data_IF_143385174118
#
_entry.id   IF_143385174118
#
_cell.length_a   1.000
_cell.length_b   1.000
_cell.length_c   1.000
_cell.angle_alpha   90.00
_cell.angle_beta   90.00
_cell.angle_gamma   90.00
#
_symmetry.space_group_name_H-M   'P 1'
#
loop_
_entity.id
_entity.type
_entity.pdbx_description
1 polymer ?
#
# COMPACT_ATOMS: atom_id res chain seq x y z
N UNK A 1 -26.77 -8.46 5.92
CA UNK A 1 -27.02 -8.39 4.59
C UNK A 1 -27.59 -6.72 3.87
N UNK A 2 -28.81 -6.19 4.53
CA UNK A 2 -29.39 -5.16 4.25
C UNK A 2 -28.64 -4.23 4.49
N UNK A 3 -27.93 -3.84 5.76
CA UNK A 3 -26.90 -2.64 5.45
C UNK A 3 -26.27 -2.40 4.44
N UNK A 4 -25.60 -3.77 3.75
CA UNK A 4 -24.34 -3.77 3.13
C UNK A 4 -24.99 -3.35 1.85
N UNK A 5 -26.20 -3.99 1.50
CA UNK A 5 -26.96 -3.56 0.39
C UNK A 5 -26.95 -2.19 0.18
N UNK A 6 -28.00 -1.41 1.31
CA UNK A 6 -28.12 -0.11 1.72
C UNK A 6 -26.57 0.80 0.69
N UNK A 7 -25.86 0.24 1.51
CA UNK A 7 -24.36 1.16 1.29
C UNK A 7 -24.02 0.65 -0.29
N UNK A 8 -23.99 -0.17 -0.68
CA UNK A 8 -23.46 -0.52 -1.79
C UNK A 8 -24.80 0.29 -2.84
N UNK A 9 -25.97 0.61 -2.96
CA UNK A 9 -27.19 0.84 -4.09
C UNK A 9 -26.91 2.94 -3.83
N UNK A 10 -26.56 3.22 -2.90
CA UNK A 10 -26.48 4.71 -2.09
C UNK A 10 -25.43 5.22 -2.21
N UNK A 11 -24.23 4.83 -1.96
CA UNK A 11 -22.80 5.56 -1.41
C UNK A 11 -21.83 4.58 -2.60
N UNK A 12 -22.21 3.81 -3.75
CA UNK A 12 -21.10 3.45 -4.26
C UNK A 12 -20.67 4.14 -5.47
N UNK A 13 -21.54 5.14 -6.08
CA UNK A 13 -21.16 5.84 -7.23
C UNK A 13 -21.38 7.61 -6.61
N UNK A 14 -21.07 8.54 -7.17
CA UNK A 14 -20.20 8.24 -7.88
C UNK A 14 -18.49 8.16 -7.21
N UNK A 15 -18.73 8.09 -6.21
CA UNK A 15 -17.09 8.11 -5.55
C UNK A 15 -16.39 7.08 -4.60
N UNK A 16 -17.13 6.26 -4.66
CA UNK A 16 -17.32 4.50 -4.23
C UNK A 16 -17.03 5.19 -2.12
N UNK A 17 -17.65 5.75 -1.77
CA UNK A 17 -18.15 5.59 -0.29
C UNK A 17 -18.24 4.60 0.61
N UNK A 18 -18.75 3.54 -0.45
CA UNK A 18 -19.44 2.03 -0.17
C UNK A 18 -17.45 1.51 0.40
N UNK A 19 -16.31 1.88 0.50
CA UNK A 19 -15.72 1.30 0.84
C UNK A 19 -15.28 0.67 1.93
N UNK A 20 -16.02 1.41 2.91
CA UNK A 20 -16.05 1.36 4.34
C UNK A 20 -17.18 2.66 4.97
N UNK A 21 -17.78 1.74 6.30
CA UNK A 21 -18.59 2.19 7.10
C UNK A 21 -18.71 3.73 7.21
N UNK A 22 -17.60 4.01 7.75
CA UNK A 22 -16.89 5.79 8.13
C UNK A 22 -16.83 6.58 6.40
N UNK A 23 -16.67 5.51 5.66
CA UNK A 23 -16.61 6.59 3.96
C UNK A 23 -18.13 6.61 3.74
N UNK A 24 -19.24 6.16 4.08
CA UNK A 24 -20.11 6.22 4.22
C UNK A 24 -20.92 7.69 4.87
N UNK A 25 -20.28 7.64 6.22
CA UNK A 25 -20.67 8.35 6.85
C UNK A 25 -19.74 10.01 6.38
N UNK A 26 -18.90 9.96 6.10
CA UNK A 26 -18.10 11.27 5.41
C UNK A 26 -19.28 11.72 4.53
N UNK A 27 -19.93 11.16 3.68
CA UNK A 27 -20.62 11.78 2.71
C UNK A 27 -21.69 11.97 2.91
N UNK A 28 -22.48 11.12 4.06
CA UNK A 28 -24.24 11.60 4.65
C UNK A 28 -23.65 13.19 5.65
N UNK A 29 -22.56 12.52 6.73
CA UNK A 29 -22.59 13.89 7.04
C UNK A 29 -22.37 15.20 6.33
N UNK A 30 -21.54 15.41 5.36
CA UNK A 30 -21.47 16.08 4.32
C UNK A 30 -22.99 16.93 3.78
N UNK A 31 -23.56 16.39 3.59
CA UNK A 31 -24.62 16.42 3.29
C UNK A 31 -25.59 17.24 3.91
N UNK A 32 -25.71 16.99 5.12
CA UNK A 32 -26.65 17.26 6.61
C UNK A 32 -25.83 18.64 7.08
N UNK A 33 -24.72 19.28 6.82
CA UNK A 33 -24.38 20.44 7.00
C UNK A 33 -24.78 21.30 5.86
N UNK A 34 -24.94 22.46 6.44
CA UNK A 34 -24.82 23.74 5.45
C UNK A 34 -24.23 23.56 4.64
N UNK A 35 -24.64 24.92 3.46
CA UNK A 35 -22.94 25.50 2.85
C UNK A 35 -22.46 26.52 3.62
N UNK A 36 -21.09 26.16 3.48
CA UNK A 36 -20.08 27.41 4.37
C UNK A 36 -20.02 26.40 6.18
N UNK A 37 -20.65 25.30 6.21
CA UNK A 37 -20.97 24.54 7.77
C UNK A 37 -19.33 23.85 7.65
N UNK A 38 -19.45 23.55 9.38
CA UNK A 38 -18.47 22.72 9.46
C UNK A 38 -18.93 20.97 9.61
N UNK A 39 -18.09 20.39 9.43
CA UNK A 39 -18.00 19.15 9.42
C UNK A 39 -16.95 18.19 10.56
N UNK A 40 -16.80 17.94 11.92
CA UNK A 40 -15.97 16.66 12.50
C UNK A 40 -15.87 15.59 12.56
N UNK A 41 -15.12 14.83 12.19
CA UNK A 41 -14.74 13.26 12.00
C UNK A 41 -13.89 13.06 12.93
N UNK A 42 -13.79 11.51 13.91
CA UNK A 42 -12.50 10.91 14.00
C UNK A 42 -12.48 9.46 14.01
N UNK A 43 -12.01 8.51 12.81
CA UNK A 43 -12.26 7.67 12.53
C UNK A 43 -10.56 6.68 11.93
N UNK A 44 -10.35 5.82 11.66
CA UNK A 44 -9.27 5.24 10.75
C UNK A 44 -8.85 5.95 9.62
N UNK A 45 -7.15 6.07 9.99
CA UNK A 45 -6.80 6.91 9.02
C UNK A 45 -6.83 6.61 7.28
N UNK A 46 -7.12 5.30 7.19
CA UNK A 46 -6.77 4.40 6.44
C UNK A 46 -7.01 4.74 4.85
N UNK A 47 -8.11 5.70 4.99
CA UNK A 47 -8.43 6.75 3.63
C UNK A 47 -7.75 7.96 2.92
N UNK A 48 -6.58 8.18 3.64
CA UNK A 48 -5.60 9.17 3.33
C UNK A 48 -4.64 8.55 2.63
N UNK A 49 -4.55 7.16 3.01
CA UNK A 49 -3.68 7.05 1.60
C UNK A 49 -3.47 5.16 0.80
N UNK A 50 -5.11 4.84 1.42
CA UNK A 50 -5.13 3.42 0.44
C UNK A 50 -5.60 3.77 -1.32
N UNK A 51 -5.46 3.05 -2.31
CA UNK A 51 -5.79 3.55 -3.81
C UNK A 51 -7.38 3.03 -3.77
N UNK A 52 -7.81 2.40 -2.77
CA UNK A 52 -9.36 2.02 -2.65
C UNK A 52 -9.98 3.33 -2.02
N UNK A 53 -9.49 4.48 -1.65
CA UNK A 53 -10.20 5.55 -1.09
C UNK A 53 -9.93 6.49 -2.39
N UNK A 54 -9.47 6.48 -3.39
CA UNK A 54 -9.18 7.77 -3.84
C UNK A 54 -10.15 8.25 -4.47
N UNK A 55 -11.26 7.71 -4.83
CA UNK A 55 -12.56 8.66 -5.29
C UNK A 55 -12.69 9.72 -3.73
N UNK A 56 -12.74 8.98 -2.98
CA UNK A 56 -13.16 9.81 -0.94
C UNK A 56 -12.36 10.60 -1.35
N UNK A 57 -11.18 10.79 -1.20
CA UNK A 57 -9.77 12.01 -1.53
C UNK A 57 -10.25 12.98 -2.91
N UNK A 58 -11.19 12.36 -3.67
CA UNK A 58 -10.99 13.85 -4.76
C UNK A 58 -12.05 14.01 -4.80
N UNK A 59 -13.47 13.57 -3.94
CA UNK A 59 -14.33 14.46 -3.19
C UNK A 59 -13.91 15.46 -1.89
N UNK A 60 -13.20 15.09 -1.23
CA UNK A 60 -12.75 16.26 -0.10
C UNK A 60 -12.10 17.15 -0.77
N UNK A 61 -11.01 16.67 -1.04
CA UNK A 61 -10.23 18.10 -2.32
C UNK A 61 -11.21 18.77 -3.42
N UNK A 62 -11.98 17.89 -3.75
CA UNK A 62 -12.97 19.10 -4.83
C UNK A 62 -14.41 19.94 -4.28
N UNK A 63 -14.67 19.12 -3.26
CA UNK A 63 -15.98 19.83 -2.44
C UNK A 63 -16.07 20.46 -1.66
N UNK A 64 -15.11 19.94 -0.51
CA UNK A 64 -14.76 20.17 0.65
C UNK A 64 -13.99 21.29 0.88
N UNK A 65 -13.16 21.75 1.85
CA UNK A 65 -12.24 22.13 2.43
C UNK A 65 -11.72 21.74 3.57
N UNK A 66 -10.06 20.78 3.58
CA UNK A 66 -9.76 20.76 4.94
C UNK A 66 -9.58 22.19 5.74
N UNK A 67 -10.61 22.15 6.91
CA UNK A 67 -9.86 23.08 7.67
C UNK A 67 -8.46 22.55 8.42
N UNK A 68 -8.86 21.78 8.98
CA UNK A 68 -7.53 20.80 10.23
C UNK A 68 -8.41 19.80 9.80
N UNK A 69 -6.16 19.03 10.06
CA UNK A 69 -6.21 17.46 10.12
C UNK A 69 -5.45 17.19 10.96
N UNK A 70 -5.52 15.92 11.52
CA UNK A 70 -4.64 15.73 13.01
C UNK A 70 -4.30 14.11 12.94
N UNK A 71 -3.22 13.84 12.53
CA UNK A 71 -3.29 12.15 12.27
C UNK A 71 -2.72 12.38 14.02
N UNK A 72 -3.48 11.09 15.13
CA UNK A 72 -3.50 11.00 16.49
C UNK A 72 -2.46 9.63 16.72
N UNK A 73 -2.03 9.23 15.36
CA UNK A 73 -1.47 7.76 15.83
C UNK A 73 -1.80 6.40 16.27
N UNK A 74 -1.07 5.50 16.67
CA UNK A 74 -1.80 3.93 16.69
C UNK A 74 -1.78 4.41 18.18
N UNK A 75 -3.06 4.11 18.60
CA UNK A 75 -3.66 3.96 20.29
C UNK A 75 -3.54 4.90 21.00
N UNK A 76 -3.56 4.88 22.30
CA UNK A 76 -4.33 5.64 23.25
C UNK A 76 -5.13 6.94 22.90
N UNK A 77 -5.98 7.34 22.05
CA UNK A 77 -7.26 7.70 22.00
C UNK A 77 -8.31 7.15 22.86
N UNK A 78 -8.36 6.04 22.03
CA UNK A 78 -9.70 4.79 22.66
C UNK A 78 -9.20 4.37 23.63
N UNK A 79 -10.25 3.45 24.63
CA UNK A 79 -9.82 2.71 25.58
C UNK A 79 -9.43 0.85 24.71
N UNK A 80 -8.33 0.36 24.97
CA UNK A 80 -8.68 -0.96 24.46
C UNK A 80 -8.47 -0.71 22.85
N UNK A 81 -8.37 -0.02 22.02
CA UNK A 81 -8.42 0.18 20.97
C UNK A 81 -6.89 0.22 19.93
N UNK A 82 -6.16 -0.35 19.02
CA UNK A 82 -5.18 -0.37 18.78
C UNK A 82 -5.71 0.10 17.58
N UNK A 83 -5.66 1.17 17.10
CA UNK A 83 -6.20 1.81 15.74
C UNK A 83 -5.35 3.11 15.38
N UNK A 84 -4.36 3.44 14.31
CA UNK A 84 -4.46 4.50 13.65
C UNK A 84 -5.10 5.18 13.47
N UNK A 85 -5.59 6.47 14.15
CA UNK A 85 -6.58 7.52 14.09
C UNK A 85 -6.29 8.84 13.46
N UNK A 86 -7.39 9.56 12.76
CA UNK A 86 -6.82 10.68 12.30
C UNK A 86 -8.51 11.83 12.94
N UNK A 87 -8.17 12.63 13.24
CA UNK A 87 -9.66 13.86 13.57
C UNK A 87 -9.08 14.82 12.87
N UNK A 88 -10.52 15.30 11.85
CA UNK A 88 -10.42 16.50 11.00
C UNK A 88 -11.51 17.03 10.87
N UNK A 89 -11.79 18.03 10.75
CA UNK A 89 -12.76 19.13 10.28
C UNK A 89 -12.76 19.52 8.74
N UNK A 90 -13.61 19.54 8.31
CA UNK A 90 -14.17 19.82 6.81
C UNK A 90 -14.92 20.81 6.86
N UNK A 91 -14.84 22.04 6.52
CA UNK A 91 -15.80 23.31 5.68
C UNK A 91 -16.21 22.27 4.47
N UNK A 92 -17.79 22.68 4.27
CA UNK A 92 -18.83 22.03 3.32
C UNK A 92 -18.81 23.67 2.11
N UNK A 93 -17.52 23.96 1.80
CA UNK A 93 -17.51 24.86 0.63
C UNK A 93 -15.75 24.83 0.29
N UNK A 94 -15.57 24.76 -0.64
CA UNK A 94 -14.38 25.04 -1.26
C UNK A 94 -13.88 26.31 -1.26
N UNK A 95 -12.39 26.28 -0.96
CA UNK A 95 -11.63 27.35 -0.38
C UNK A 95 -10.47 27.52 -0.78
N UNK A 96 -9.11 28.52 -1.11
CA UNK A 96 -8.11 28.26 -2.10
C UNK A 96 -7.35 28.99 0.15
N UNK A 97 -7.63 28.80 0.74
CA UNK A 97 -6.65 28.99 2.28
C UNK A 97 -5.75 27.55 2.39
N UNK A 98 -4.96 27.78 2.99
CA UNK A 98 -4.41 26.87 3.54
C UNK A 98 -5.19 26.06 4.63
N UNK A 99 -5.05 24.90 4.33
CA UNK A 99 -5.11 23.71 5.36
C UNK A 99 -3.78 23.65 6.20
N UNK A 100 -4.74 23.46 7.70
CA UNK A 100 -3.49 22.77 9.21
C UNK A 100 -3.61 21.26 9.01
N UNK A 101 -2.22 20.77 8.88
CA UNK A 101 -2.13 19.67 9.39
C UNK A 101 -1.19 19.02 10.58
N UNK A 102 -1.27 18.62 11.71
CA UNK A 102 -0.92 17.97 12.88
C UNK A 102 -0.73 16.24 12.95
N UNK A 103 1.11 16.21 12.78
CA UNK A 103 1.30 14.97 13.04
C UNK A 103 1.64 14.19 14.68
N UNK A 104 1.10 13.64 14.72
CA UNK A 104 1.50 12.90 16.16
C UNK A 104 1.75 11.29 16.61
N UNK A 105 2.00 10.78 14.85
CA UNK A 105 2.27 9.30 14.79
C UNK A 105 3.45 8.69 15.66
N UNK A 106 4.58 9.42 16.06
CA UNK A 106 5.95 9.34 16.87
C UNK A 106 5.20 8.73 17.99
N UNK A 107 4.05 9.41 18.65
CA UNK A 107 3.78 8.77 20.10
C UNK A 107 3.17 7.98 20.56
N UNK A 108 3.17 6.80 19.86
CA UNK A 108 2.03 5.87 20.04
C UNK A 108 2.02 4.98 21.45
N UNK A 109 0.43 5.17 21.57
CA UNK A 109 0.25 4.70 23.32
C UNK A 109 0.67 5.63 24.55
N UNK A 110 1.31 7.58 23.85
CA UNK A 110 1.98 7.83 24.89
C UNK A 110 0.98 8.57 25.72
N UNK A 111 1.12 8.55 27.09
CA UNK A 111 0.39 9.20 27.83
C UNK A 111 0.16 10.75 28.33
N UNK A 112 1.33 11.67 27.44
CA UNK A 112 0.85 12.78 27.45
C UNK A 112 0.86 13.23 25.66
N UNK A 113 0.47 12.34 25.43
CA UNK A 113 -0.11 12.86 23.77
C UNK A 113 -1.29 14.38 24.01
N UNK A 114 -2.42 14.08 25.26
CA UNK A 114 -3.46 15.44 25.12
C UNK A 114 -2.65 16.45 25.23
N UNK A 115 -1.50 16.80 26.16
CA UNK A 115 -0.47 17.89 26.43
C UNK A 115 0.41 18.61 25.53
N UNK A 116 0.87 17.51 24.60
CA UNK A 116 1.66 17.57 23.08
C UNK A 116 0.86 18.21 22.34
N UNK A 117 -0.83 17.82 22.35
CA UNK A 117 -1.28 17.98 21.40
C UNK A 117 -1.98 19.61 21.91
N UNK A 118 -2.10 19.99 22.63
CA UNK A 118 -2.55 21.04 23.35
C UNK A 118 -1.78 22.23 22.48
N UNK A 119 -0.20 21.99 23.16
CA UNK A 119 0.65 22.76 23.09
C UNK A 119 0.94 23.47 21.28
N UNK A 120 1.27 22.48 20.08
CA UNK A 120 0.85 22.11 19.28
C UNK A 120 0.04 22.56 18.59
N UNK A 121 -1.08 22.66 18.96
CA UNK A 121 -2.35 23.39 18.57
C UNK A 121 -2.18 25.07 19.11
N UNK A 122 -1.85 25.32 20.34
CA UNK A 122 -1.77 26.83 20.64
C UNK A 122 -0.43 27.52 19.56
N UNK A 123 0.46 26.71 18.87
CA UNK A 123 1.47 27.31 18.43
C UNK A 123 0.93 27.37 17.10
N UNK A 124 -0.18 26.62 16.78
CA UNK A 124 -0.41 26.56 14.96
C UNK A 124 -1.35 28.01 15.95
N UNK A 125 -2.37 28.23 16.52
CA UNK A 125 -2.83 29.19 16.41
C UNK A 125 -2.21 30.49 16.74
N UNK A 126 -1.13 30.41 17.01
CA UNK A 126 -0.13 31.70 17.33
C UNK A 126 0.64 31.81 16.57
N UNK A 127 0.77 30.81 15.14
CA UNK A 127 1.71 31.12 14.69
C UNK A 127 3.26 30.55 14.58
N UNK A 128 3.58 30.16 15.75
CA UNK A 128 4.50 29.55 16.42
C UNK A 128 5.10 28.12 15.89
N UNK A 129 6.52 28.06 15.18
CA UNK A 129 6.92 27.13 14.53
C UNK A 129 6.65 25.71 15.47
N UNK A 130 6.07 24.96 15.12
CA UNK A 130 6.57 23.65 15.93
C UNK A 130 6.59 22.49 14.94
N UNK A 131 7.56 21.23 15.26
CA UNK A 131 7.41 20.31 14.67
C UNK A 131 6.44 19.43 14.28
N UNK A 132 5.44 19.26 14.49
CA UNK A 132 4.28 19.05 14.19
C UNK A 132 2.98 19.56 13.23
N UNK A 133 3.54 20.82 13.05
CA UNK A 133 2.68 21.80 12.43
C UNK A 133 3.19 22.00 11.05
N UNK A 134 1.91 21.60 10.24
CA UNK A 134 2.34 21.51 8.51
C UNK A 134 1.19 22.39 8.03
N UNK A 135 1.62 23.25 7.20
CA UNK A 135 0.17 24.25 6.46
C UNK A 135 0.39 24.54 5.23
N UNK A 136 -0.34 24.09 4.27
CA UNK A 136 -0.23 23.65 2.86
C UNK A 136 -1.83 24.00 2.24
N UNK A 137 -1.42 24.25 0.71
CA UNK A 137 -3.04 23.92 0.03
C UNK A 137 -3.29 22.44 0.21
N UNK A 138 -4.36 22.29 -0.07
CA UNK A 138 -4.76 20.96 0.01
C UNK A 138 -4.49 20.40 -1.70
N UNK A 139 -4.40 21.84 -2.70
CA UNK A 139 -4.14 21.43 -3.94
C UNK A 139 -2.76 20.95 -4.42
N UNK A 140 -1.66 21.13 -3.26
CA UNK A 140 -0.44 20.44 -2.92
C UNK A 140 -0.72 18.54 -3.21
N UNK A 141 -2.02 18.05 -2.69
CA UNK A 141 -1.94 16.41 -3.16
C UNK A 141 -2.17 15.94 -4.71
N UNK A 142 -2.95 17.01 -5.23
CA UNK A 142 -3.12 16.76 -6.57
C UNK A 142 -2.13 15.99 -7.55
N UNK A 143 -0.60 16.73 -7.13
CA UNK A 143 0.79 16.39 -7.58
C UNK A 143 0.93 15.16 -8.08
N UNK A 144 0.48 14.29 -6.35
CA UNK A 144 0.70 12.52 -6.27
C UNK A 144 -0.80 11.98 -6.90
N UNK A 145 -0.33 10.73 -7.80
CA UNK A 145 -1.27 10.30 -8.42
C UNK A 145 -2.18 9.28 -7.24
N UNK A 146 -3.11 9.44 -7.14
CA UNK A 146 -4.52 8.91 -6.28
C UNK A 146 -4.87 9.65 -5.17
N UNK A 147 -4.28 10.82 -4.97
CA UNK A 147 -4.02 12.09 -3.97
C UNK A 147 -4.05 12.15 -2.61
N UNK A 148 -2.62 11.07 -2.10
CA UNK A 148 -2.94 10.45 -1.00
C UNK A 148 -2.72 11.73 -0.13
N UNK A 149 -3.19 12.02 1.03
CA UNK A 149 -2.40 13.53 2.41
C UNK A 149 -1.48 13.00 2.49
N UNK A 150 -0.24 12.91 2.06
CA UNK A 150 0.76 13.41 2.21
C UNK A 150 1.51 14.91 2.42
N UNK A 151 0.81 15.46 3.93
CA UNK A 151 1.90 16.77 3.96
C UNK A 151 2.85 17.14 4.68
N UNK A 152 3.64 16.02 5.35
CA UNK A 152 4.93 16.31 5.94
C UNK A 152 5.86 15.48 4.91
N UNK A 153 6.05 16.13 3.86
CA UNK A 153 7.17 16.22 3.23
C UNK A 153 7.61 17.45 2.61
N UNK A 154 8.71 18.36 1.92
CA UNK A 154 9.25 18.61 1.42
C UNK A 154 8.44 19.40 -0.10
N UNK A 155 8.54 20.41 -0.53
CA UNK A 155 8.23 21.10 -1.58
C UNK A 155 8.73 20.13 -2.39
N UNK A 156 9.96 20.34 -2.44
CA UNK A 156 11.23 19.96 -3.56
C UNK A 156 10.95 17.93 -3.60
N UNK A 157 10.72 17.24 -2.33
CA UNK A 157 10.00 16.41 -3.14
C UNK A 157 9.28 15.75 -3.51
N UNK A 158 8.20 17.03 -3.07
CA UNK A 158 6.51 17.00 -3.87
C UNK A 158 6.44 17.06 -5.61
N UNK A 159 7.31 17.78 -5.61
CA UNK A 159 7.58 18.05 -6.95
C UNK A 159 8.43 17.01 -7.97
N UNK A 160 9.04 16.13 -7.18
CA UNK A 160 9.81 14.56 -8.03
C UNK A 160 8.44 14.16 -8.47
N UNK A 161 7.75 14.05 -7.65
CA UNK A 161 5.95 13.30 -8.48
C UNK A 161 5.89 13.69 -9.40
N UNK A 162 6.21 14.73 -9.88
CA UNK A 162 5.54 14.98 -11.70
C UNK A 162 5.96 14.96 -12.82
N UNK A 163 7.53 14.28 -12.27
CA UNK A 163 8.52 13.57 -12.90
C UNK A 163 7.81 12.02 -13.25
N UNK A 164 8.60 11.60 -14.38
CA UNK A 164 8.47 10.19 -14.89
C UNK A 164 8.68 8.74 -13.77
N UNK A 165 8.08 8.20 -13.31
CA UNK A 165 7.75 7.12 -12.61
C UNK A 165 8.22 6.04 -13.29
N UNK A 166 8.96 5.53 -12.67
CA UNK A 166 9.59 3.50 -12.75
C UNK A 166 8.64 2.69 -13.44
N UNK A 167 7.23 3.38 -13.53
CA UNK A 167 6.30 2.66 -13.86
C UNK A 167 6.31 2.18 -15.20
N UNK A 168 7.04 3.49 -16.24
CA UNK A 168 6.96 3.41 -17.23
C UNK A 168 8.11 2.64 -18.25
N UNK A 169 9.25 2.24 -17.31
CA UNK A 169 10.45 1.65 -17.26
C UNK A 169 10.18 0.08 -16.60
N UNK A 170 9.24 -0.02 -15.99
CA UNK A 170 9.41 -1.16 -15.21
C UNK A 170 7.95 -2.00 -14.95
N UNK A 171 7.89 -3.09 -15.37
CA UNK A 171 6.51 -4.34 -14.92
C UNK A 171 6.59 -4.46 -13.19
N UNK A 172 6.13 -4.27 -12.52
CA UNK A 172 5.54 -4.80 -11.12
C UNK A 172 4.93 -5.69 -11.34
N UNK A 173 5.11 -7.06 -10.92
CA UNK A 173 4.21 -8.28 -11.08
C UNK A 173 4.00 -8.90 -10.04
N UNK A 174 2.46 -9.20 -9.64
CA UNK A 174 2.55 -10.05 -8.45
C UNK A 174 2.44 -12.00 -9.12
N UNK A 175 3.25 -12.69 -8.56
CA UNK A 175 3.06 -13.88 -8.91
C UNK A 175 1.94 -15.44 -8.81
N UNK A 176 2.49 -16.60 -8.54
CA UNK A 176 1.85 -17.44 -8.40
C UNK A 176 1.19 -17.70 -6.81
N UNK A 177 -0.21 -18.21 -6.43
CA UNK A 177 -0.48 -18.66 -5.22
C UNK A 177 -0.64 -20.27 -5.74
N UNK A 178 -0.11 -21.29 -4.68
CA UNK A 178 -0.56 -22.63 -5.32
C UNK A 178 -1.64 -23.09 -4.95
N UNK A 179 -2.22 -22.31 -3.95
CA UNK A 179 -2.96 -23.01 -3.19
C UNK A 179 -3.03 -23.98 -2.23
N UNK A 180 -2.18 -24.81 -1.88
CA UNK A 180 -1.13 -25.28 -0.56
C UNK A 180 0.13 -25.40 -1.29
N UNK A 181 0.94 -24.98 0.08
CA UNK A 181 2.50 -25.05 -0.07
C UNK A 181 2.26 -25.99 0.27
N UNK A 182 2.16 -27.07 1.20
CA UNK A 182 2.24 -28.17 2.06
C UNK A 182 2.57 -29.54 0.69
N UNK A 183 1.41 -29.38 -0.47
CA UNK A 183 1.56 -29.80 -1.50
C UNK A 183 2.30 -29.91 -2.56
N UNK A 184 2.61 -28.20 -2.85
CA UNK A 184 3.50 -28.27 -3.97
C UNK A 184 4.67 -27.43 -3.69
N UNK A 185 4.95 -27.22 -2.67
CA UNK A 185 6.62 -26.61 -2.42
C UNK A 185 7.53 -27.51 -1.61
N UNK A 186 8.70 -27.21 -1.66
CA UNK A 186 9.79 -28.16 -0.61
C UNK A 186 10.86 -26.89 -0.40
N UNK A 187 11.48 -27.31 0.26
CA UNK A 187 12.59 -26.66 0.76
C UNK A 187 13.65 -27.11 -0.44
N UNK A 188 15.12 -26.51 -0.75
CA UNK A 188 15.55 -26.14 -1.86
C UNK A 188 16.49 -28.02 -1.60
N UNK A 189 16.89 -28.22 -0.34
CA UNK A 189 17.75 -29.32 0.08
C UNK A 189 16.63 -30.78 0.31
N UNK A 190 14.92 -30.92 0.34
CA UNK A 190 14.36 -31.74 0.15
C UNK A 190 14.51 -32.33 -1.19
N UNK A 191 14.72 -31.53 -2.36
CA UNK A 191 14.62 -32.41 -3.86
C UNK A 191 16.22 -32.41 -4.15
N UNK A 192 16.29 -33.69 -4.75
CA UNK A 192 17.82 -34.26 -5.40
C UNK A 192 18.65 -33.04 -6.34
N UNK A 193 19.78 -31.93 -6.37
CA UNK A 193 20.04 -31.41 -7.29
C UNK A 193 20.64 -32.08 -8.69
N UNK A 194 19.93 -31.47 -9.60
CA UNK A 194 21.01 -31.99 -10.92
C UNK A 194 21.83 -31.23 -11.23
N UNK A 195 23.14 -32.11 -11.80
CA UNK A 195 24.10 -31.86 -12.12
C UNK A 195 24.60 -30.57 -13.00
N UNK A 196 23.58 -30.47 -14.35
CA UNK A 196 23.39 -30.01 -15.41
C UNK A 196 22.41 -28.38 -14.69
N UNK A 197 22.44 -27.31 -16.09
CA UNK A 197 22.07 -26.16 -15.90
C UNK A 197 20.85 -25.78 -15.15
N UNK A 198 19.90 -26.65 -15.15
CA UNK A 198 18.42 -26.54 -14.26
C UNK A 198 18.69 -27.08 -13.06
N UNK A 199 18.49 -26.16 -11.85
CA UNK A 199 19.13 -26.71 -10.96
C UNK A 199 18.31 -27.72 -10.01
N UNK A 200 17.23 -28.54 -10.55
CA UNK A 200 16.93 -29.00 -9.87
C UNK A 200 16.21 -30.58 -10.94
N UNK A 201 16.18 -31.49 -10.51
CA UNK A 201 15.07 -32.65 -10.96
C UNK A 201 13.72 -32.33 -11.33
N UNK A 202 13.18 -32.79 -12.23
CA UNK A 202 11.23 -32.98 -12.59
C UNK A 202 10.41 -31.85 -12.29
N UNK A 203 10.85 -30.75 -13.08
CA UNK A 203 10.35 -29.43 -13.15
C UNK A 203 9.94 -28.70 -11.80
N UNK A 204 10.95 -28.77 -10.78
CA UNK A 204 11.35 -27.97 -9.70
C UNK A 204 11.94 -26.47 -10.18
N UNK A 205 11.32 -25.46 -9.88
CA UNK A 205 12.08 -24.46 -9.79
C UNK A 205 12.96 -23.39 -8.50
N UNK A 206 13.18 -22.95 -8.20
CA UNK A 206 13.48 -21.96 -7.31
C UNK A 206 12.01 -20.61 -7.56
N UNK A 207 11.78 -20.80 -6.06
CA UNK A 207 10.30 -19.79 -5.85
C UNK A 207 10.36 -18.75 -4.70
N UNK A 208 10.59 -17.45 -5.75
CA UNK A 208 10.62 -16.48 -4.84
C UNK A 208 9.35 -15.98 -3.85
N UNK A 209 9.22 -16.35 -3.03
CA UNK A 209 7.84 -15.80 -1.77
C UNK A 209 8.13 -14.92 -0.72
N UNK A 210 9.24 -14.32 -0.82
CA UNK A 210 9.79 -12.81 0.10
C UNK A 210 10.78 -13.54 0.98
N UNK A 211 10.13 -12.79 2.49
CA UNK A 211 10.83 -13.58 3.72
C UNK A 211 11.46 -12.23 4.20
N UNK A 212 12.79 -12.84 4.82
CA UNK A 212 13.54 -11.86 5.83
C UNK A 212 13.75 -10.46 4.89
N UNK A 213 14.49 -9.73 5.96
CA UNK A 213 14.73 -8.35 5.34
C UNK A 213 16.33 -8.97 4.71
N UNK A 214 16.29 -8.75 3.84
CA UNK A 214 18.04 -9.00 2.86
C UNK A 214 17.98 -8.49 1.77
N UNK A 215 19.05 -7.59 1.56
CA UNK A 215 19.42 -6.79 0.09
C UNK A 215 20.35 -7.10 -1.06
N UNK A 216 20.60 -7.39 -2.42
CA UNK A 216 21.10 -7.71 -3.43
C UNK A 216 20.86 -9.35 -3.71
N UNK A 217 20.55 -10.29 -2.61
CA UNK A 217 20.43 -11.55 -3.14
C UNK A 217 19.87 -12.17 -1.78
N UNK A 218 19.17 -13.43 -1.84
CA UNK A 218 18.89 -14.55 -0.73
C UNK A 218 17.34 -14.71 -0.55
N UNK A 219 17.10 -14.91 0.50
CA UNK A 219 15.54 -16.35 0.74
C UNK A 219 15.11 -16.50 -0.64
N UNK A 220 16.31 -17.71 -1.20
CA UNK A 220 15.97 -18.74 -2.68
C UNK A 220 15.92 -19.74 -1.60
N UNK A 221 15.59 -20.39 -0.28
CA UNK A 221 14.98 -21.68 0.39
C UNK A 221 13.69 -22.09 -0.21
N UNK A 222 13.02 -22.02 -0.88
CA UNK A 222 11.84 -22.65 -1.41
C UNK A 222 11.76 -22.62 -2.97
N UNK A 223 11.45 -24.21 -3.10
CA UNK A 223 11.10 -24.51 -4.78
C UNK A 223 9.98 -24.72 -4.53
N UNK A 224 9.36 -24.48 -5.86
CA UNK A 224 8.14 -24.67 -6.34
C UNK A 224 8.08 -26.00 -7.75
N UNK A 225 6.90 -27.22 -7.77
CA UNK A 225 6.46 -27.84 -8.65
C UNK A 225 6.10 -27.16 -9.77
N UNK A 226 6.62 -27.01 -10.54
CA UNK A 226 5.96 -26.51 -12.03
C UNK A 226 6.42 -27.24 -13.14
N UNK A 227 6.44 -28.52 -13.02
CA UNK A 227 6.06 -29.95 -13.71
C UNK A 227 5.08 -29.98 -14.42
N UNK A 228 5.19 -30.01 -16.43
CA UNK A 228 4.90 -30.40 -17.54
C UNK A 228 3.72 -28.72 -17.22
N UNK A 229 4.32 -27.46 -17.18
CA UNK A 229 4.07 -26.24 -17.42
C UNK A 229 3.33 -25.54 -16.08
N UNK A 230 3.25 -26.43 -15.20
CA UNK A 230 2.39 -26.42 -13.61
C UNK A 230 0.76 -26.89 -13.90
N UNK A 231 0.80 -27.98 -14.74
CA UNK A 231 -0.35 -28.77 -15.00
C UNK A 231 -0.64 -29.29 -13.38
N UNK A 232 -0.41 -29.52 -12.46
CA UNK A 232 -1.06 -29.86 -11.23
C UNK A 232 -1.39 -28.64 -10.61
N UNK A 233 -0.60 -27.46 -10.28
CA UNK A 233 -0.96 -26.23 -9.88
C UNK A 233 -2.49 -25.84 -10.33
N UNK A 234 -2.36 -25.70 -11.93
CA UNK A 234 -2.99 -25.16 -12.79
C UNK A 234 -4.35 -25.63 -12.53
N UNK A 235 -4.70 -26.94 -12.45
CA UNK A 235 -6.22 -27.61 -12.09
C UNK A 235 -6.46 -28.06 -10.76
N UNK A 236 -5.50 -27.31 -9.81
CA UNK A 236 -5.50 -27.89 -8.33
C UNK A 236 -7.18 -27.03 -8.20
N UNK A 237 -8.08 -28.01 -7.66
CA UNK A 237 -9.40 -27.73 -6.98
C UNK A 237 -9.89 -28.20 -6.09
N UNK A 238 -10.47 -27.82 -4.93
CA UNK A 238 -10.87 -28.04 -3.51
C UNK A 238 -11.97 -29.51 -3.66
N UNK A 239 -12.30 -30.21 -2.97
CA UNK A 239 -13.99 -31.75 -2.99
C UNK A 239 -15.10 -30.53 -3.58
N UNK A 240 -14.89 -29.56 -3.72
CA UNK A 240 -16.32 -28.40 -4.29
C UNK A 240 -16.07 -28.26 -5.80
N UNK A 241 -14.47 -29.00 -6.31
CA UNK A 241 -14.94 -27.99 -7.77
C UNK A 241 -14.30 -26.72 -7.94
N UNK A 242 -13.82 -25.77 -6.81
CA UNK A 242 -13.53 -24.42 -6.81
C UNK A 242 -11.98 -24.73 -6.68
N UNK A 243 -11.65 -23.83 -7.52
CA UNK A 243 -10.26 -23.46 -8.05
C UNK A 243 -9.96 -22.99 -6.81
N UNK A 244 -8.89 -23.64 -6.60
CA UNK A 244 -7.60 -23.30 -5.20
C UNK A 244 -6.61 -22.51 -5.51
N UNK A 245 -5.99 -22.62 -6.63
CA UNK A 245 -4.42 -21.97 -7.18
C UNK A 245 -4.85 -21.05 -7.84
N UNK A 246 -3.85 -19.69 -7.85
CA UNK A 246 -4.50 -19.02 -8.71
C UNK A 246 -2.92 -18.27 -9.36
N UNK A 247 -3.18 -18.49 -10.48
CA UNK A 247 -2.26 -18.42 -11.92
C UNK A 247 -2.09 -16.83 -12.29
N UNK A 248 -1.19 -16.17 -11.65
CA UNK A 248 -0.72 -14.50 -12.25
C UNK A 248 0.67 -14.18 -13.43
N UNK A 249 0.19 -13.62 -14.31
CA UNK A 249 1.73 -13.02 -14.78
C UNK A 249 2.38 -14.17 -15.32
N UNK A 250 2.15 -15.51 -15.60
CA UNK A 250 2.81 -16.09 -15.91
C UNK A 250 3.65 -15.91 -17.10
N UNK A 251 3.37 -15.22 -18.23
CA UNK A 251 4.16 -14.60 -19.26
C UNK A 251 5.79 -14.01 -18.59
N UNK A 252 5.70 -13.71 -17.19
CA UNK A 252 6.89 -13.23 -16.33
C UNK A 252 7.43 -14.19 -15.87
N UNK A 253 7.08 -15.72 -15.44
CA UNK A 253 7.99 -16.50 -15.42
C UNK A 253 9.33 -17.22 -15.36
N UNK A 254 10.13 -17.56 -15.26
CA UNK A 254 11.26 -18.19 -16.14
C UNK A 254 12.20 -17.13 -16.31
N UNK A 255 11.80 -16.10 -16.06
CA UNK A 255 12.56 -14.46 -16.57
C UNK A 255 13.59 -13.97 -15.34
N UNK A 256 14.82 -13.53 -15.80
CA UNK A 256 15.54 -12.61 -14.37
C UNK A 256 14.38 -11.62 -14.69
N UNK A 257 14.76 -10.96 -13.28
CA UNK A 257 14.18 -10.24 -12.25
C UNK A 257 14.61 -9.73 -10.94
N UNK A 258 13.95 -8.62 -10.55
CA UNK A 258 14.15 -8.14 -9.30
C UNK A 258 12.69 -8.25 -8.28
N UNK A 259 13.32 -9.29 -7.43
CA UNK A 259 12.13 -9.66 -6.64
C UNK A 259 12.25 -8.59 -5.08
N UNK A 260 11.46 -8.05 -3.91
CA UNK A 260 11.02 -7.72 -3.00
C UNK A 260 10.32 -8.75 -2.45
N UNK A 261 10.23 -8.05 -1.07
CA UNK A 261 8.95 -8.83 0.01
C UNK A 261 8.30 -8.00 0.17
N UNK A 262 6.66 -8.08 -0.23
CA UNK A 262 5.59 -7.62 -0.36
C UNK A 262 5.08 -7.01 1.18
N UNK A 263 5.71 -7.49 2.68
CA UNK A 263 5.66 -7.62 3.96
C UNK A 263 6.52 -7.72 4.63
N UNK A 264 7.39 -6.70 5.07
CA UNK A 264 8.47 -6.90 6.34
C UNK A 264 8.59 -5.57 7.65
N UNK A 265 9.17 -5.90 8.25
CA UNK A 265 9.15 -4.78 9.43
C UNK A 265 10.18 -3.85 9.48
N UNK A 266 11.01 -4.41 8.70
CA UNK A 266 12.40 -3.58 8.58
C UNK A 266 12.36 -2.73 6.96
N UNK A 267 11.43 -2.47 6.70
CA UNK A 267 11.34 -1.52 5.01
C UNK A 267 11.10 -2.62 4.09
N UNK A 268 11.67 -1.96 2.71
CA UNK A 268 11.78 -2.63 1.53
C UNK A 268 13.18 -3.61 1.22
N UNK A 269 13.39 -4.49 1.17
CA UNK A 269 14.63 -5.00 0.05
C UNK A 269 14.86 -5.81 -0.67
N UNK A 270 15.55 -5.12 -2.02
CA UNK A 270 15.49 -5.75 -3.22
C UNK A 270 16.46 -7.10 -3.43
N UNK A 271 16.45 -7.75 -3.99
CA UNK A 271 17.10 -9.17 -4.80
C UNK A 271 16.77 -9.18 -6.21
N UNK A 272 18.41 -10.39 -6.27
CA UNK A 272 18.10 -10.77 -7.75
C UNK A 272 17.41 -11.31 -7.82
N UNK A 273 16.31 -12.17 -8.76
CA UNK A 273 15.24 -12.91 -9.21
C UNK A 273 16.03 -13.44 -10.46
N UNK A 274 16.07 -14.80 -10.71
CA UNK A 274 17.03 -15.72 -11.18
C UNK A 274 15.95 -15.97 -12.20
N UNK A 275 16.94 -16.11 -13.37
CA UNK A 275 16.35 -16.99 -14.20
C UNK A 275 16.04 -18.25 -14.33
N UNK A 276 14.94 -19.22 -14.67
CA UNK A 276 14.37 -20.34 -14.43
C UNK A 276 13.66 -20.28 -12.80
N UNK A 277 13.32 -19.36 -12.17
CA UNK A 277 12.77 -19.39 -11.24
C UNK A 277 11.21 -18.53 -11.33
N UNK A 278 10.47 -19.03 -10.35
CA UNK A 278 8.91 -18.26 -10.03
C UNK A 278 8.79 -17.80 -9.13
N UNK A 279 7.96 -17.08 -8.71
CA UNK A 279 7.49 -15.97 -7.89
C UNK A 279 6.50 -16.38 -7.25
N UNK A 280 6.22 -15.86 -5.88
CA UNK A 280 4.40 -15.36 -5.80
C UNK A 280 4.17 -14.10 -4.95
N UNK A 281 3.10 -13.73 -4.54
CA UNK A 281 2.13 -13.17 -4.02
C UNK A 281 3.46 -12.19 -3.00
N UNK A 282 3.72 -13.06 -1.99
CA UNK A 282 4.23 -12.61 -0.82
C UNK A 282 6.25 -11.99 -2.02
N UNK A 283 6.48 -12.66 -2.78
CA UNK A 283 8.27 -12.23 -3.28
C UNK A 283 7.77 -12.01 -4.68
N UNK A 284 7.12 -10.64 -4.81
CA UNK A 284 6.79 -10.00 -6.05
C UNK A 284 7.75 -9.45 -6.75
N UNK A 285 7.42 -9.73 -7.98
CA UNK A 285 9.51 -9.33 -9.13
C UNK A 285 8.89 -7.99 -10.03
N UNK A 286 9.97 -7.49 -10.50
CA UNK A 286 10.07 -6.08 -11.04
C UNK A 286 10.93 -6.97 -12.45
N UNK A 287 10.18 -6.45 -13.52
CA UNK A 287 10.98 -6.58 -14.77
C UNK A 287 11.28 -5.61 -15.28
N UNK A 288 12.20 -5.11 -15.81
CA UNK A 288 12.70 -4.02 -16.86
C UNK A 288 11.72 -3.99 -18.05
N UNK A 289 10.62 -3.14 -18.69
CA UNK A 289 10.29 -3.33 -20.09
C UNK A 289 11.10 -3.42 -20.92
N UNK A 290 12.06 -2.72 -20.99
CA UNK A 290 13.40 -1.84 -22.10
C UNK A 290 14.82 -2.92 -21.67
N UNK A 291 15.20 -3.47 -22.89
CA UNK A 291 16.28 -3.96 -22.94
C UNK A 291 17.74 -3.38 -22.64
N UNK A 292 17.87 -1.92 -22.40
CA UNK A 292 18.71 -1.65 -22.03
C UNK A 292 18.75 -1.18 -20.58
N UNK A 293 18.23 -1.57 -19.82
CA UNK A 293 18.09 -1.65 -18.49
C UNK A 293 18.64 -2.29 -17.39
N UNK A 294 19.97 -1.96 -17.27
CA UNK A 294 20.92 -2.89 -16.10
C UNK A 294 20.54 -3.27 -14.93
N UNK A 295 19.54 -4.81 -15.11
CA UNK A 295 19.43 -5.11 -13.33
C UNK A 295 20.12 -5.12 -12.90
N UNK A 296 21.44 -5.08 -12.50
CA UNK A 296 22.58 -4.59 -11.24
C UNK A 296 22.62 -2.96 -11.05
N UNK A 297 22.37 -2.15 -11.75
CA UNK A 297 22.31 -0.81 -11.62
C UNK A 297 20.63 -0.24 -11.27
N UNK A 298 19.91 -1.36 -11.86
CA UNK A 298 18.16 -1.38 -11.71
C UNK A 298 18.31 -1.53 -9.92
N UNK A 299 18.84 -2.85 -9.19
CA UNK A 299 18.54 -3.15 -7.78
C UNK A 299 19.73 -2.58 -6.55
N UNK A 300 20.36 -1.35 -7.39
CA UNK A 300 21.20 -0.70 -7.07
C UNK A 300 20.98 0.62 -6.74
N UNK A 301 20.31 1.09 -7.51
CA UNK A 301 19.19 2.31 -7.16
C UNK A 301 18.31 1.99 -6.34
N UNK A 302 17.13 0.97 -5.96
CA UNK A 302 16.05 0.56 -5.46
C UNK A 302 16.59 0.54 -4.44
N UNK A 303 18.10 -0.15 -3.54
CA UNK A 303 18.14 -0.57 -2.56
C UNK A 303 19.23 0.42 -1.81
N UNK A 304 19.25 1.94 -2.55
CA UNK A 304 19.84 3.13 -1.88
C UNK A 304 19.34 3.37 -0.65
#
# INVERSE_FOLDING_TARGET
PELKLFIENNYKKPHKFNANLYAAFIKRCSELVNPEGYLGMLHPLTFMYISSFKEVRKYILTKTTIDTLAELGLGGVFANVQADVVAYTLKNSKSELNSAFLDFKKYKNHTNKPNIFATAYDNLVNKVADEHNYVLSQNAFKVIDDWPFIYNISSGLRKKFQNENFGHYLDIKVGLQTGSNERFTRHWWEITPKYNDNLFDDGWHIYSKGGPYNKWYGNNWAVVNWKDDGFEIKNFVDAKGVQRSVIRNEQFYLKKGITYSAAGSKGVSFRIHNENSLFDVGGSCVFPTKDFMNIEYLIALLNS
#
